data_IF_110000312147
#
_entry.id   IF_110000312147
#
_cell.length_a   1.000
_cell.length_b   1.000
_cell.length_c   1.000
_cell.angle_alpha   90.00
_cell.angle_beta   90.00
_cell.angle_gamma   90.00
#
_symmetry.space_group_name_H-M   'P 1'
#
loop_
_entity.id
_entity.type
_entity.pdbx_description
1 polymer ?
#
# COMPACT_ATOMS: atom_id res chain seq x y z
N UNK A 1 -2.94 14.61 2.69
CA UNK A 1 -2.60 14.80 1.09
C UNK A 1 -3.25 16.03 1.08
N UNK A 2 -2.34 17.15 0.21
CA UNK A 2 -3.43 18.52 0.20
C UNK A 2 -4.01 18.52 -1.26
N UNK A 3 -5.95 18.70 -1.16
CA UNK A 3 -6.24 19.08 -1.87
C UNK A 3 -6.68 20.51 -2.28
N UNK A 4 -6.13 20.64 -4.08
CA UNK A 4 -6.10 22.30 -3.79
C UNK A 4 -7.47 22.62 -4.57
N UNK A 5 -8.40 23.33 -4.20
CA UNK A 5 -9.17 23.75 -4.91
C UNK A 5 -10.18 25.18 -3.96
N UNK A 6 -9.78 26.42 -4.32
CA UNK A 6 -10.56 27.88 -4.51
C UNK A 6 -11.12 28.21 -2.57
N UNK A 7 -10.43 27.87 -1.84
CA UNK A 7 -10.32 28.99 -0.76
C UNK A 7 -9.22 28.74 -0.35
N UNK A 8 -8.28 29.56 0.79
CA UNK A 8 -7.08 28.65 2.09
C UNK A 8 -7.81 28.21 2.75
N UNK A 9 -8.83 27.61 2.86
CA UNK A 9 -9.99 26.21 3.58
C UNK A 9 -8.39 25.14 4.06
N UNK A 10 -7.40 25.17 4.80
CA UNK A 10 -6.88 23.44 5.26
C UNK A 10 -7.93 22.98 5.83
N UNK A 11 -8.09 21.71 5.15
CA UNK A 11 -9.44 20.92 5.99
C UNK A 11 -8.09 19.87 6.40
N UNK A 12 -8.42 19.52 7.69
CA UNK A 12 -7.49 18.53 8.52
C UNK A 12 -8.56 17.15 8.29
N UNK A 13 -7.79 16.10 8.16
CA UNK A 13 -8.13 14.77 7.97
C UNK A 13 -7.10 14.05 9.01
N UNK A 14 -8.15 13.78 10.90
CA UNK A 14 -6.92 12.63 11.49
C UNK A 14 -7.76 11.28 10.98
N UNK A 15 -6.58 10.28 11.76
CA UNK A 15 -6.39 8.96 11.15
C UNK A 15 -6.09 8.13 12.21
N UNK A 16 -7.06 7.03 13.00
CA UNK A 16 -6.69 5.86 13.96
C UNK A 16 -6.87 4.83 13.14
N UNK A 17 -5.52 3.54 13.09
CA UNK A 17 -5.39 2.93 12.23
C UNK A 17 -4.78 1.46 13.66
N UNK A 18 -5.45 0.63 13.43
CA UNK A 18 -4.93 -0.64 14.02
C UNK A 18 -4.48 -1.75 12.72
N UNK A 19 -3.60 -2.48 13.21
CA UNK A 19 -2.91 -2.89 12.08
C UNK A 19 -2.45 -4.77 12.53
N UNK A 20 -2.87 -5.34 11.59
CA UNK A 20 -2.26 -6.89 11.91
C UNK A 20 -1.23 -7.24 10.91
N UNK A 21 -0.23 -7.75 10.91
CA UNK A 21 0.64 -8.00 10.02
C UNK A 21 0.75 -9.83 10.55
N UNK A 22 0.83 -10.57 9.44
CA UNK A 22 1.19 -12.11 9.35
C UNK A 22 2.28 -12.76 8.35
N UNK A 23 3.43 -12.31 8.84
CA UNK A 23 4.13 -13.35 7.71
C UNK A 23 4.77 -14.93 7.97
N UNK A 24 4.51 -15.51 6.86
CA UNK A 24 4.72 -16.50 6.71
C UNK A 24 5.60 -17.32 5.35
N UNK A 25 5.90 -18.91 5.41
CA UNK A 25 7.08 -18.69 4.52
C UNK A 25 6.40 -20.27 3.28
N UNK A 26 5.83 -20.28 2.50
CA UNK A 26 4.86 -20.93 1.03
C UNK A 26 5.96 -21.54 0.68
N UNK A 27 6.62 -22.82 1.08
CA UNK A 27 7.67 -23.47 0.63
C UNK A 27 8.57 -22.81 -0.20
N UNK A 28 8.50 -22.68 -1.10
CA UNK A 28 9.68 -21.55 -1.94
C UNK A 28 9.91 -19.98 -2.05
N UNK A 29 8.47 -19.48 -1.25
CA UNK A 29 8.49 -17.61 -0.95
C UNK A 29 7.97 -17.37 0.07
N UNK A 30 8.77 -16.02 0.54
CA UNK A 30 8.25 -15.54 1.45
C UNK A 30 6.75 -14.65 1.28
N UNK A 31 5.82 -14.96 1.84
CA UNK A 31 4.78 -13.74 1.78
C UNK A 31 4.44 -13.24 3.49
N UNK A 32 3.94 -12.03 3.39
CA UNK A 32 3.55 -11.05 4.40
C UNK A 32 2.17 -10.54 4.12
N UNK A 33 1.05 -10.92 4.85
CA UNK A 33 0.06 -10.43 4.83
C UNK A 33 0.05 -8.93 5.68
N UNK A 34 -0.89 -7.86 5.52
CA UNK A 34 -1.08 -6.63 6.65
C UNK A 34 -2.28 -6.23 6.62
N UNK A 35 -3.03 -6.52 7.01
CA UNK A 35 -4.67 -6.32 7.72
C UNK A 35 -4.62 -4.66 8.36
N UNK A 36 -4.63 -3.82 8.23
CA UNK A 36 -5.31 -2.60 8.45
C UNK A 36 -6.93 -1.89 8.85
N UNK A 37 -7.17 -1.64 9.92
CA UNK A 37 -8.46 -1.15 10.00
C UNK A 37 -7.58 0.23 10.13
N UNK A 38 -8.62 1.72 9.37
CA UNK A 38 -8.48 2.94 9.75
C UNK A 38 -9.76 3.55 9.74
N UNK A 39 -10.14 4.10 11.01
CA UNK A 39 -10.93 5.03 11.51
C UNK A 39 -10.27 7.02 10.86
N UNK A 40 -11.14 7.33 9.75
CA UNK A 40 -10.85 8.45 9.28
C UNK A 40 -11.82 9.86 9.72
N UNK A 41 -11.33 10.81 10.80
CA UNK A 41 -12.49 12.05 10.74
C UNK A 41 -11.93 13.05 9.82
N UNK A 42 -12.60 13.38 8.41
CA UNK A 42 -12.42 14.00 7.57
C UNK A 42 -13.06 15.82 8.00
N UNK A 43 -12.63 17.07 8.03
CA UNK A 43 -13.20 17.89 7.69
C UNK A 43 -14.11 18.28 6.73
N UNK A 44 -15.16 18.77 6.70
CA UNK A 44 -15.87 19.81 5.77
C UNK A 44 -15.61 20.86 5.48
N UNK A 45 -15.95 21.28 4.39
CA UNK A 45 -15.71 23.04 4.56
C UNK A 45 -16.90 23.62 4.80
N UNK A 46 -18.14 22.52 5.39
CA UNK A 46 -19.15 23.71 5.95
C UNK A 46 -18.45 23.97 7.99
N UNK A 47 -17.70 23.16 8.02
CA UNK A 47 -17.50 22.90 9.61
C UNK A 47 -17.74 21.11 10.49
N UNK A 48 -18.70 20.50 10.08
CA UNK A 48 -18.86 19.59 10.02
C UNK A 48 -17.93 18.39 9.56
N UNK A 49 -17.79 17.22 10.20
CA UNK A 49 -16.97 16.23 10.39
C UNK A 49 -17.61 14.98 10.03
N UNK A 50 -17.00 14.37 8.83
CA UNK A 50 -17.44 12.83 8.59
C UNK A 50 -16.32 12.03 9.07
N UNK A 51 -16.94 11.06 9.92
CA UNK A 51 -16.38 10.04 10.02
C UNK A 51 -16.81 9.21 8.88
N UNK A 52 -15.66 8.36 8.20
CA UNK A 52 -15.39 6.66 7.34
C UNK A 52 -14.62 6.02 7.89
N UNK A 53 -14.66 4.61 7.91
CA UNK A 53 -14.08 3.23 8.16
C UNK A 53 -13.30 2.88 6.56
N UNK A 54 -12.24 2.99 6.63
CA UNK A 54 -11.29 2.37 5.14
C UNK A 54 -10.63 0.92 6.40
N UNK A 55 -10.78 -0.12 5.52
CA UNK A 55 -10.14 -1.31 5.82
C UNK A 55 -8.83 -1.06 4.47
N UNK A 56 -7.82 -1.36 4.80
CA UNK A 56 -6.72 -2.27 3.97
C UNK A 56 -6.16 -3.64 4.10
N UNK A 57 -5.80 -4.05 2.90
CA UNK A 57 -4.96 -5.59 2.77
C UNK A 57 -4.36 -5.43 1.66
N UNK A 58 -2.85 -5.64 1.94
CA UNK A 58 -1.94 -5.42 2.05
C UNK A 58 -1.05 -7.13 1.54
N UNK A 59 -0.64 -7.61 0.61
CA UNK A 59 -0.07 -8.70 0.28
C UNK A 59 1.63 -8.33 -0.20
N UNK A 60 2.51 -8.86 0.38
CA UNK A 60 3.61 -8.66 -0.53
C UNK A 60 4.17 -10.40 -0.49
N UNK A 61 4.73 -11.12 -1.82
CA UNK A 61 5.33 -12.44 -2.03
C UNK A 61 6.60 -11.36 -2.68
N UNK A 62 7.61 -12.37 -1.95
CA UNK A 62 8.96 -12.62 -2.28
C UNK A 62 9.28 -13.90 -2.83
N UNK A 63 9.82 -13.97 -3.89
CA UNK A 63 10.16 -15.38 -4.69
C UNK A 63 11.71 -15.14 -4.93
N UNK A 64 12.47 -16.03 -4.26
CA UNK A 64 13.72 -16.16 -4.94
C UNK A 64 14.32 -17.01 -6.15
N UNK A 65 14.77 -16.30 -7.23
CA UNK A 65 14.88 -17.13 -8.31
C UNK A 65 16.36 -18.22 -8.60
N UNK A 66 16.98 -17.58 -7.79
CA UNK A 66 18.13 -18.44 -7.79
C UNK A 66 18.54 -19.33 -6.08
N UNK A 67 18.80 -20.53 -5.55
CA UNK A 67 19.24 -20.48 -4.09
C UNK A 67 17.90 -21.49 -3.34
N UNK A 68 18.27 -22.23 -2.49
CA UNK A 68 17.30 -22.44 -1.31
C UNK A 68 16.88 -21.13 -0.62
N UNK A 69 15.44 -21.75 -0.45
CA UNK A 69 14.80 -20.06 0.28
C UNK A 69 14.84 -20.35 1.61
N UNK A 70 14.95 -21.75 1.91
CA UNK A 70 15.79 -21.50 3.32
C UNK A 70 16.95 -20.94 3.84
N UNK A 71 17.73 -20.52 2.89
CA UNK A 71 19.31 -20.29 3.11
C UNK A 71 19.64 -19.17 2.21
N UNK A 72 18.32 -18.34 1.47
CA UNK A 72 18.45 -17.11 1.09
C UNK A 72 19.43 -16.22 1.49
N UNK A 73 20.68 -15.74 0.88
CA UNK A 73 21.73 -15.13 1.67
C UNK A 73 22.24 -14.11 0.30
N UNK A 74 21.79 -14.94 -0.51
CA UNK A 74 22.14 -13.79 -1.71
C UNK A 74 21.84 -14.37 -3.10
N UNK A 75 21.17 -13.46 -3.87
CA UNK A 75 20.88 -14.09 -5.66
C UNK A 75 19.43 -13.05 -5.71
N UNK A 76 18.96 -13.40 -7.08
CA UNK A 76 18.12 -12.46 -7.99
C UNK A 76 16.63 -13.05 -7.10
N UNK A 77 15.68 -12.02 -7.00
CA UNK A 77 14.76 -12.34 -6.41
C UNK A 77 13.56 -11.80 -6.98
N UNK A 78 12.21 -12.11 -7.28
CA UNK A 78 11.41 -11.35 -7.54
C UNK A 78 10.27 -10.66 -6.63
N UNK A 79 9.75 -9.47 -6.41
CA UNK A 79 9.17 -9.43 -5.55
C UNK A 79 7.35 -8.49 -6.04
N UNK A 80 6.35 -9.49 -5.67
CA UNK A 80 4.85 -8.75 -6.38
C UNK A 80 4.30 -8.29 -4.94
N UNK A 81 3.76 -7.33 -5.09
CA UNK A 81 2.91 -7.03 -3.87
C UNK A 81 1.70 -6.02 -4.18
N UNK A 82 0.45 -6.36 -3.73
CA UNK A 82 -0.45 -5.09 -4.03
C UNK A 82 -1.02 -4.61 -3.17
N UNK A 83 -1.87 -4.11 -2.79
CA UNK A 83 -2.14 -3.63 -1.57
C UNK A 83 -4.06 -2.40 -2.02
N UNK A 84 -4.72 -3.24 -1.88
CA UNK A 84 -6.40 -3.07 -2.17
C UNK A 84 -7.37 -2.12 -0.66
N UNK A 85 -7.67 -1.04 -1.16
CA UNK A 85 -8.21 0.26 0.15
C UNK A 85 -9.70 -0.10 -0.23
N UNK A 86 -10.83 -0.67 0.70
CA UNK A 86 -12.06 -0.27 0.87
C UNK A 86 -12.48 0.09 1.46
N UNK A 87 -13.17 1.32 1.40
CA UNK A 87 -14.30 1.99 2.37
C UNK A 87 -15.51 1.44 2.82
N UNK A 88 -15.16 0.72 4.21
CA UNK A 88 -16.41 -0.45 4.94
C UNK A 88 -17.50 0.40 5.26
N UNK A 89 -17.33 2.01 5.81
CA UNK A 89 -18.56 2.59 6.53
C UNK A 89 -18.41 3.96 6.17
N UNK A 90 -19.68 4.43 5.67
CA UNK A 90 -19.89 6.11 5.24
C UNK A 90 -18.98 6.25 3.80
N UNK A 91 -19.38 4.99 2.60
CA UNK A 91 -18.84 5.48 1.51
C UNK A 91 -19.57 6.52 0.86
N UNK A 92 -20.37 6.33 1.09
CA UNK A 92 -21.83 7.43 0.77
C UNK A 92 -21.30 9.12 0.62
N UNK A 93 -20.91 9.23 1.83
CA UNK A 93 -20.15 9.97 2.18
C UNK A 93 -18.97 10.62 1.45
N UNK A 94 -18.21 9.47 0.93
CA UNK A 94 -16.77 9.60 0.19
C UNK A 94 -16.96 9.78 -1.23
N UNK A 95 -16.57 8.32 -2.21
CA UNK A 95 -16.47 8.13 -3.02
C UNK A 95 -17.67 7.20 -4.01
N UNK A 96 -18.83 7.31 -3.43
CA UNK A 96 -20.16 6.24 -3.09
C UNK A 96 -19.63 4.76 -3.67
N UNK A 97 -18.23 4.39 -3.41
CA UNK A 97 -17.93 3.27 -4.04
C UNK A 97 -17.20 2.52 -2.74
N UNK A 98 -17.56 1.26 -2.27
CA UNK A 98 -16.98 0.48 -1.77
C UNK A 98 -15.29 0.09 -2.24
N UNK A 99 -14.45 0.10 -3.43
CA UNK A 99 -13.70 0.35 -3.41
C UNK A 99 -12.66 1.68 -3.96
N UNK A 100 -12.03 2.08 -3.29
CA UNK A 100 -10.88 3.13 -3.43
C UNK A 100 -9.87 3.21 -4.74
N UNK A 101 -9.08 2.31 -4.01
CA UNK A 101 -7.33 2.60 -4.07
C UNK A 101 -7.24 0.89 -4.43
N UNK A 102 -6.42 1.19 -5.60
CA UNK A 102 -5.25 -0.65 -5.71
C UNK A 102 -4.16 0.34 -6.28
N UNK A 103 -2.80 -0.25 -5.38
CA UNK A 103 -1.54 -0.76 -5.68
C UNK A 103 -0.97 -1.89 -6.18
N UNK A 104 -0.32 -1.86 -7.45
CA UNK A 104 0.10 -3.00 -7.59
C UNK A 104 1.54 -2.37 -7.96
N UNK A 105 2.55 -3.46 -7.30
CA UNK A 105 3.58 -3.22 -7.44
C UNK A 105 4.92 -4.65 -7.81
N UNK A 106 5.25 -4.60 -9.12
CA UNK A 106 6.13 -5.47 -9.31
C UNK A 106 7.42 -5.22 -9.48
N UNK A 107 8.49 -6.26 -8.92
CA UNK A 107 9.67 -5.42 -8.70
C UNK A 107 10.99 -6.80 -8.98
N UNK A 108 11.97 -6.83 -10.01
CA UNK A 108 13.00 -7.40 -9.43
C UNK A 108 13.87 -6.68 -8.66
N UNK A 109 14.86 -7.76 -7.52
CA UNK A 109 15.61 -7.36 -6.99
C UNK A 109 16.99 -8.16 -7.01
N UNK A 110 17.84 -8.07 -6.32
CA UNK A 110 19.20 -8.32 -6.42
C UNK A 110 19.55 -8.53 -4.38
N UNK A 111 19.51 -9.80 -4.15
CA UNK A 111 20.03 -9.35 -2.51
C UNK A 111 21.43 -9.92 -2.54
N UNK A 112 22.31 -8.75 -2.10
CA UNK A 112 24.12 -9.56 -2.01
C UNK A 112 24.48 -10.18 -0.69
N UNK A 113 23.63 -9.99 -0.27
CA UNK A 113 23.92 -10.45 1.24
C UNK A 113 22.62 -9.61 2.37
N UNK A 114 22.74 -11.16 3.49
CA UNK A 114 21.55 -10.93 4.24
C UNK A 114 21.39 -9.52 5.08
N UNK A 115 21.95 -8.41 4.68
CA UNK A 115 21.93 -7.44 5.35
C UNK A 115 21.37 -6.12 3.94
N UNK A 116 21.91 -6.24 2.70
CA UNK A 116 21.57 -5.61 1.58
C UNK A 116 20.90 -6.41 0.40
N UNK A 117 19.80 -5.69 0.43
CA UNK A 117 18.69 -5.93 -0.74
C UNK A 117 18.52 -4.58 -1.78
N UNK A 118 18.48 -4.85 -3.38
CA UNK A 118 18.44 -3.86 -3.91
C UNK A 118 17.22 -4.28 -4.70
N UNK A 119 16.25 -3.55 -5.33
CA UNK A 119 14.81 -3.73 -5.70
C UNK A 119 15.01 -2.02 -6.87
N UNK A 120 14.07 -2.93 -8.05
CA UNK A 120 13.90 -2.23 -8.90
C UNK A 120 12.59 -2.60 -9.37
N UNK A 121 11.57 -1.63 -9.39
CA UNK A 121 9.93 -2.17 -9.82
C UNK A 121 9.14 -1.22 -10.18
N UNK A 122 7.73 -1.38 -10.90
CA UNK A 122 6.73 -0.63 -11.17
C UNK A 122 6.03 -0.73 -10.52
N UNK A 123 5.45 0.56 -9.50
CA UNK A 123 4.06 0.64 -9.17
C UNK A 123 2.98 1.16 -10.03
N UNK A 124 1.98 0.40 -10.23
CA UNK A 124 0.69 0.69 -10.99
C UNK A 124 -0.42 1.11 -9.60
N UNK A 125 -0.52 2.35 -9.31
CA UNK A 125 -1.83 3.23 -8.52
C UNK A 125 -2.65 3.22 -8.99
N UNK A 126 -4.10 2.86 -8.95
CA UNK A 126 -5.18 3.08 -9.22
C UNK A 126 -6.26 3.50 -8.12
N UNK A 127 -6.97 4.88 -8.44
CA UNK A 127 -7.43 5.36 -7.08
C UNK A 127 -8.61 5.89 -8.18
N UNK A 128 -10.12 5.35 -7.46
CA UNK A 128 -11.30 5.82 -7.85
C UNK A 128 -11.45 7.20 -7.19
N UNK A 129 -11.50 7.73 -7.34
CA UNK A 129 -12.09 9.39 -7.47
C UNK A 129 -13.76 9.76 -7.53
N UNK A 130 -14.30 10.49 -6.64
CA UNK A 130 -15.76 11.16 -6.72
C UNK A 130 -16.09 11.52 -8.44
N UNK A 131 -15.05 11.88 -9.13
CA UNK A 131 -15.35 12.53 -10.49
C UNK A 131 -14.76 11.83 -11.82
N UNK A 132 -13.28 11.36 -11.09
CA UNK A 132 -12.43 11.06 -11.56
C UNK A 132 -11.95 10.33 -11.27
N UNK A 133 -11.34 8.83 -12.42
CA UNK A 133 -10.32 8.23 -12.25
C UNK A 133 -9.08 8.40 -12.36
N UNK A 134 -8.11 8.16 -11.73
CA UNK A 134 -6.92 8.48 -11.64
C UNK A 134 -5.35 7.21 -11.66
N UNK A 135 -5.03 7.12 -12.54
CA UNK A 135 -3.91 6.10 -12.92
C UNK A 135 -2.56 6.47 -12.65
N UNK A 136 -2.18 6.53 -11.86
CA UNK A 136 -0.45 6.39 -11.26
C UNK A 136 0.27 5.59 -11.85
N UNK A 137 1.63 6.03 -12.45
CA UNK A 137 2.83 5.07 -12.79
C UNK A 137 3.85 5.87 -11.99
N UNK A 138 4.42 4.65 -11.44
CA UNK A 138 5.81 5.49 -11.10
C UNK A 138 6.92 3.91 -10.91
N UNK A 139 7.65 4.50 -11.66
CA UNK A 139 8.95 3.66 -11.39
C UNK A 139 9.90 3.73 -10.26
N UNK A 140 10.30 2.62 -9.30
CA UNK A 140 10.99 3.13 -8.32
C UNK A 140 12.17 2.21 -7.94
N UNK A 141 13.04 2.76 -7.77
CA UNK A 141 14.45 2.04 -7.10
C UNK A 141 14.23 1.89 -5.88
N UNK A 142 14.69 0.89 -4.81
CA UNK A 142 14.87 0.95 -3.55
C UNK A 142 15.83 -0.22 -2.96
N UNK A 143 17.03 0.53 -1.75
CA UNK A 143 18.02 -0.06 -1.23
C UNK A 143 17.59 -0.06 -0.03
N UNK A 144 17.55 -1.45 0.33
CA UNK A 144 17.38 -1.56 1.64
C UNK A 144 18.55 -2.49 2.65
N UNK A 145 18.85 -1.78 3.98
CA UNK A 145 19.73 -2.40 4.90
C UNK A 145 19.08 -2.63 6.13
N UNK A 146 19.88 -3.08 6.19
CA UNK A 146 19.21 -4.20 7.66
C UNK A 146 20.88 -4.52 8.80
N UNK A 147 20.94 -3.38 9.97
CA UNK A 147 21.63 -3.25 10.95
C UNK A 147 21.27 -4.35 12.00
#
# INVERSE_FOLDING_TARGET
>A
TRLVGTSNTVLTENRIWEQYIFAHKLKSSFVSHRARLEQRFIEQTNGDEIFAQRFRYFVRLMQPLQGKVEVFSKGPFVALQNEVFLNIQNKELLNNSLFDQNRLYIAGGYRFSKHIDLEAGYLNQYTNGIARNTSNRVAQLALYTRF
#
